data_IF_529208056466
#
_entry.id   IF_529208056466
#
_cell.length_a   1.000
_cell.length_b   1.000
_cell.length_c   1.000
_cell.angle_alpha   90.00
_cell.angle_beta   90.00
_cell.angle_gamma   90.00
#
_symmetry.space_group_name_H-M   'P 1'
#
loop_
_entity.id
_entity.type
_entity.pdbx_description
1 polymer ?
#
# COMPACT_ATOMS: atom_id res chain seq x y z
N UNK A 1 74.45 18.61 16.60
CA UNK A 1 72.80 19.01 16.69
C UNK A 1 72.11 18.04 15.45
N UNK A 2 71.70 16.56 15.59
CA UNK A 2 71.00 16.14 14.63
C UNK A 2 69.51 16.07 14.51
N UNK A 3 69.06 16.90 13.54
CA UNK A 3 67.44 16.35 13.56
C UNK A 3 67.48 15.02 13.03
N UNK A 4 65.67 14.83 13.75
CA UNK A 4 65.86 13.23 13.17
C UNK A 4 64.62 13.66 11.91
N UNK A 5 64.93 12.99 11.41
CA UNK A 5 64.08 12.77 9.81
C UNK A 5 63.07 11.63 10.32
N UNK A 6 61.57 12.43 10.05
CA UNK A 6 60.36 11.78 10.57
C UNK A 6 60.11 11.12 9.11
N UNK A 7 60.00 9.82 8.73
CA UNK A 7 59.91 8.93 7.82
C UNK A 7 58.05 9.06 7.67
N UNK A 8 56.94 9.93 7.35
CA UNK A 8 55.97 9.41 6.97
C UNK A 8 55.71 8.55 6.24
N UNK A 9 55.13 7.64 6.82
CA UNK A 9 54.37 6.44 7.00
C UNK A 9 53.40 6.93 5.91
N UNK A 10 53.25 7.05 4.97
CA UNK A 10 51.85 7.46 3.62
C UNK A 10 50.83 5.96 3.89
N UNK A 11 50.24 5.63 4.62
CA UNK A 11 49.17 4.66 4.60
C UNK A 11 48.18 4.86 3.21
N UNK A 12 48.60 4.57 2.35
CA UNK A 12 47.64 4.20 1.17
C UNK A 12 46.54 3.47 1.94
N UNK A 13 45.42 3.96 2.26
CA UNK A 13 43.97 3.23 2.44
C UNK A 13 43.87 3.03 0.72
N UNK A 14 44.20 2.06 0.37
CA UNK A 14 43.16 1.23 -0.60
C UNK A 14 41.85 1.60 0.26
N UNK A 15 41.00 2.22 0.00
CA UNK A 15 39.15 1.82 0.22
C UNK A 15 39.15 1.34 -1.30
N UNK A 16 39.09 0.00 -0.94
CA UNK A 16 38.43 -0.78 -2.04
C UNK A 16 37.02 -0.26 -1.88
N UNK A 17 36.31 0.50 -2.87
CA UNK A 17 35.46 0.47 -3.15
C UNK A 17 34.38 -0.96 -3.39
N UNK A 18 34.18 -1.10 -2.34
CA UNK A 18 32.94 -2.48 -2.96
C UNK A 18 32.39 -2.26 -3.50
N UNK A 19 32.38 -2.04 -5.29
CA UNK A 19 31.71 -2.14 -6.11
C UNK A 19 30.61 -3.09 -5.28
N UNK A 20 29.40 -2.38 -4.93
CA UNK A 20 28.10 -3.03 -4.85
C UNK A 20 27.56 -3.21 -5.71
N UNK A 21 27.22 -4.07 -6.19
CA UNK A 21 27.09 -4.62 -7.62
C UNK A 21 24.97 -3.81 -6.82
N UNK A 22 24.87 -2.87 -7.60
CA UNK A 22 23.77 -1.94 -7.31
C UNK A 22 22.92 -2.63 -7.95
N UNK A 23 21.97 -3.71 -6.98
CA UNK A 23 21.09 -4.14 -7.77
C UNK A 23 19.81 -3.54 -8.47
N UNK A 24 19.65 -3.41 -9.82
CA UNK A 24 18.92 -2.57 -10.35
C UNK A 24 17.90 -1.50 -9.94
N UNK A 25 17.95 -0.39 -9.80
CA UNK A 25 16.95 0.27 -8.93
C UNK A 25 15.70 -0.60 -8.42
N UNK A 26 15.53 -0.95 -7.38
CA UNK A 26 13.73 -1.66 -7.57
C UNK A 26 13.55 -0.50 -7.91
N UNK A 27 11.89 -0.68 -8.61
CA UNK A 27 11.06 0.58 -8.96
C UNK A 27 10.66 0.70 -7.96
N UNK A 28 9.36 1.72 -8.05
CA UNK A 28 9.08 2.52 -6.28
C UNK A 28 8.47 1.43 -5.79
N UNK A 29 8.52 1.71 -4.23
CA UNK A 29 7.57 0.40 -3.78
C UNK A 29 6.25 0.35 -3.84
N UNK A 30 5.90 -0.72 -3.95
CA UNK A 30 4.39 -1.09 -3.76
C UNK A 30 4.14 -0.29 -2.78
N UNK A 31 3.06 -0.34 -2.46
CA UNK A 31 2.16 0.12 -1.38
C UNK A 31 0.78 -0.54 -1.30
N UNK A 32 -0.24 -0.57 -0.24
CA UNK A 32 -0.98 -1.80 0.15
C UNK A 32 -1.29 -0.76 0.90
N UNK A 33 -3.37 -0.49 0.25
CA UNK A 33 -4.18 0.36 1.37
C UNK A 33 -4.66 -0.85 1.90
N UNK A 34 -5.16 -0.31 3.01
CA UNK A 34 -5.66 -1.74 4.02
C UNK A 34 -6.66 -1.07 4.87
N UNK A 35 -8.05 -1.69 4.70
CA UNK A 35 -9.29 -1.40 5.08
C UNK A 35 -9.72 -2.28 6.01
N UNK A 36 -10.24 -1.79 7.18
CA UNK A 36 -10.81 -2.86 7.96
C UNK A 36 -12.33 -2.81 8.20
N UNK A 37 -13.11 -3.46 7.83
CA UNK A 37 -14.49 -3.23 8.11
C UNK A 37 -15.40 -4.15 8.62
N UNK A 38 -16.06 -3.48 9.72
CA UNK A 38 -17.03 -4.31 10.79
C UNK A 38 -18.63 -4.38 9.78
N UNK A 39 -18.20 -5.58 9.23
CA UNK A 39 -19.70 -5.65 8.37
C UNK A 39 -20.72 -6.67 9.13
N UNK A 40 -21.06 -6.79 9.92
CA UNK A 40 -21.68 -7.01 11.18
C UNK A 40 -22.85 -8.22 10.27
N UNK A 41 -24.19 -8.07 10.54
CA UNK A 41 -25.14 -8.94 9.37
C UNK A 41 -25.10 -8.92 7.80
N UNK A 42 -24.36 -7.51 7.46
CA UNK A 42 -24.52 -7.07 6.00
C UNK A 42 -23.89 -7.64 4.94
N UNK A 43 -23.26 -8.61 5.48
CA UNK A 43 -22.60 -9.31 4.15
C UNK A 43 -22.78 -9.56 2.84
N UNK A 44 -24.50 -9.36 2.65
CA UNK A 44 -24.91 -9.36 1.65
C UNK A 44 -24.59 -8.24 0.72
N UNK A 45 -24.93 -6.83 1.26
CA UNK A 45 -24.74 -5.43 1.16
C UNK A 45 -23.58 -5.59 0.69
N UNK A 46 -22.25 -6.06 1.71
CA UNK A 46 -20.61 -5.66 1.12
C UNK A 46 -20.45 -6.71 -0.15
N UNK A 47 -21.06 -7.56 -0.34
CA UNK A 47 -20.55 -8.58 -1.47
C UNK A 47 -21.25 -7.45 -2.39
N UNK A 48 -22.52 -6.86 -2.74
CA UNK A 48 -22.95 -6.62 -3.37
C UNK A 48 -22.18 -4.99 -4.10
N UNK A 49 -21.72 -4.13 -2.50
CA UNK A 49 -21.13 -2.85 -3.08
C UNK A 49 -19.44 -3.45 -3.42
N UNK A 50 -18.86 -4.56 -3.26
CA UNK A 50 -17.70 -4.49 -3.80
C UNK A 50 -17.36 -5.01 -5.11
N UNK A 51 -19.04 -5.69 -5.21
CA UNK A 51 -18.85 -6.08 -6.81
C UNK A 51 -19.03 -4.87 -7.60
N UNK A 52 -19.89 -3.68 -7.16
CA UNK A 52 -19.80 -2.46 -7.84
C UNK A 52 -18.66 -2.06 -8.34
N UNK A 53 -18.15 -1.57 -6.97
CA UNK A 53 -16.54 -1.29 -6.92
C UNK A 53 -15.97 -1.42 -7.57
N UNK A 54 -15.98 -2.99 -7.69
CA UNK A 54 -14.92 -3.24 -8.77
C UNK A 54 -14.93 -3.23 -10.10
N UNK A 55 -16.01 -3.03 -10.32
CA UNK A 55 -16.55 -2.74 -11.84
C UNK A 55 -16.38 -0.69 -11.93
N UNK A 56 -16.48 -0.28 -11.49
CA UNK A 56 -16.07 1.19 -11.43
C UNK A 56 -14.56 0.81 -11.36
N UNK A 57 -13.90 0.24 -10.34
CA UNK A 57 -12.44 0.75 -10.68
C UNK A 57 -11.75 -0.64 -12.11
N UNK A 58 -12.33 -1.40 -12.48
CA UNK A 58 -12.45 -1.74 -14.23
C UNK A 58 -12.11 -0.57 -15.36
N UNK A 59 -13.40 0.15 -15.08
CA UNK A 59 -13.88 1.22 -15.79
C UNK A 59 -12.82 2.04 -16.36
N UNK A 60 -12.42 2.48 -14.71
CA UNK A 60 -11.69 4.16 -14.78
C UNK A 60 -10.18 3.19 -14.47
N UNK A 61 -10.09 2.54 -14.73
CA UNK A 61 -8.68 1.32 -15.17
C UNK A 61 -7.77 1.87 -13.73
N UNK A 62 -8.35 1.74 -12.77
CA UNK A 62 -7.90 1.42 -11.90
C UNK A 62 -6.72 0.62 -11.32
N UNK A 63 -5.45 0.82 -11.17
CA UNK A 63 -4.27 -0.48 -11.22
C UNK A 63 -4.38 -0.79 -10.04
N UNK A 64 -5.27 -0.65 -9.15
CA UNK A 64 -5.22 -1.22 -7.52
C UNK A 64 -5.69 -2.85 -8.05
N UNK A 65 -5.05 -3.80 -7.02
CA UNK A 65 -5.17 -5.13 -7.52
C UNK A 65 -6.14 -5.31 -5.79
N UNK A 66 -7.24 -5.63 -6.06
CA UNK A 66 -7.81 -5.56 -4.28
C UNK A 66 -8.17 -7.37 -4.38
N UNK A 67 -8.02 -7.65 -2.75
CA UNK A 67 -8.24 -8.63 -2.13
C UNK A 67 -9.23 -8.67 -0.92
N UNK A 68 -9.72 -9.78 -0.83
CA UNK A 68 -11.03 -9.72 0.36
C UNK A 68 -10.45 -10.78 1.81
N UNK A 69 -10.29 -10.83 2.72
CA UNK A 69 -9.91 -11.30 4.12
C UNK A 69 -11.23 -11.30 4.89
N UNK A 70 -11.63 -12.15 5.61
CA UNK A 70 -12.15 -12.15 6.98
C UNK A 70 -11.22 -12.71 8.06
N UNK A 71 -11.39 -12.02 9.19
CA UNK A 71 -10.47 -12.30 10.53
C UNK A 71 -11.44 -13.21 11.36
N UNK A 72 -10.61 -14.05 10.99
CA UNK A 72 -11.19 -15.88 11.95
C UNK A 72 -10.39 -16.07 13.07
N UNK A 73 -9.66 -15.36 13.52
CA UNK A 73 -8.42 -15.42 14.85
C UNK A 73 -8.11 -14.00 15.24
N UNK A 74 -8.57 -12.65 16.18
CA UNK A 74 -8.07 -11.92 16.22
C UNK A 74 -9.13 -11.21 17.53
N UNK A 75 -9.56 -11.86 18.20
CA UNK A 75 -10.09 -11.37 19.82
C UNK A 75 -11.49 -10.88 19.25
N UNK A 76 -11.07 -9.42 19.65
CA UNK A 76 -12.57 -8.49 19.27
C UNK A 76 -13.16 -8.22 17.79
N UNK A 77 -12.07 -8.48 17.04
CA UNK A 77 -12.06 -7.84 15.42
C UNK A 77 -12.57 -9.45 14.41
N UNK A 78 -12.84 -10.65 15.18
CA UNK A 78 -13.21 -11.63 14.81
C UNK A 78 -15.02 -11.58 14.20
N UNK A 79 -14.55 -11.76 12.48
CA UNK A 79 -15.71 -11.68 11.64
C UNK A 79 -15.66 -9.99 10.72
N UNK A 80 -14.48 -9.49 11.17
CA UNK A 80 -14.03 -7.87 10.46
C UNK A 80 -13.89 -9.05 9.22
N UNK A 81 -13.96 -7.95 8.08
CA UNK A 81 -13.69 -7.99 6.73
C UNK A 81 -12.49 -7.33 6.80
N UNK A 82 -11.39 -7.41 6.07
CA UNK A 82 -10.08 -6.38 5.47
C UNK A 82 -9.99 -7.06 4.73
N UNK A 83 -9.86 -5.59 3.76
CA UNK A 83 -10.09 -5.07 1.65
C UNK A 83 -8.39 -4.80 1.71
N UNK A 84 -8.10 -4.89 1.27
CA UNK A 84 -6.41 -4.82 0.90
C UNK A 84 -6.69 -4.67 -1.22
N UNK A 85 -6.19 -3.10 -1.19
CA UNK A 85 -5.64 -2.93 -2.63
C UNK A 85 -4.45 -1.92 -2.40
N UNK A 86 -3.41 -2.98 -3.53
CA UNK A 86 -1.95 -3.15 -3.71
C UNK A 86 -1.66 -2.50 -4.93
N UNK A 87 -1.11 -1.40 -4.71
CA UNK A 87 -0.77 -0.25 -6.08
C UNK A 87 0.48 -0.80 -6.18
N UNK A 88 1.11 -0.91 -7.73
CA UNK A 88 2.68 -0.59 -8.03
C UNK A 88 3.43 0.18 -7.67
N UNK A 89 2.62 1.43 -6.83
CA UNK A 89 3.60 2.82 -6.27
C UNK A 89 2.36 4.18 -5.86
N UNK A 90 2.54 4.76 -4.45
CA UNK A 90 2.24 5.81 -4.16
C UNK A 90 1.41 6.60 -5.29
N UNK A 91 1.68 7.26 -6.44
CA UNK A 91 1.94 7.25 -7.73
C UNK A 91 0.89 7.02 -8.33
N UNK A 92 0.57 5.61 -8.98
CA UNK A 92 -0.37 5.22 -9.17
C UNK A 92 -1.55 5.00 -8.44
N UNK A 93 -1.27 4.94 -7.58
CA UNK A 93 -2.61 5.07 -6.34
C UNK A 93 -3.15 6.29 -5.84
N UNK A 94 -2.49 7.58 -6.08
CA UNK A 94 -3.15 8.51 -6.37
C UNK A 94 -4.04 8.66 -7.22
N UNK A 95 -3.18 8.92 -8.30
CA UNK A 95 -3.78 8.38 -10.25
C UNK A 95 -5.15 8.19 -10.15
N UNK A 96 -5.13 6.95 -9.79
CA UNK A 96 -6.38 5.61 -9.35
C UNK A 96 -7.13 6.12 -8.97
N UNK A 97 -6.97 6.88 -7.59
CA UNK A 97 -8.33 7.29 -6.58
C UNK A 97 -8.90 8.69 -7.24
N UNK A 98 -7.64 9.36 -7.79
CA UNK A 98 -8.60 10.61 -8.48
C UNK A 98 -9.31 10.85 -9.82
N UNK A 99 -9.24 9.70 -10.80
CA UNK A 99 -9.47 9.03 -11.75
C UNK A 99 -11.55 9.00 -11.01
N UNK A 100 -11.30 7.74 -10.20
CA UNK A 100 -12.57 7.51 -9.45
C UNK A 100 -13.21 8.16 -8.53
N UNK A 101 -12.55 8.96 -7.73
CA UNK A 101 -13.12 10.63 -6.93
C UNK A 101 -14.15 11.41 -8.36
N UNK A 102 -13.63 11.32 -9.11
CA UNK A 102 -14.05 12.45 -10.63
C UNK A 102 -15.35 11.80 -11.03
N UNK A 103 -15.46 10.35 -10.80
CA UNK A 103 -16.71 10.00 -11.21
C UNK A 103 -17.93 10.07 -10.37
N UNK A 104 -19.03 10.30 -11.33
CA UNK A 104 -20.42 10.33 -10.28
C UNK A 104 -21.00 9.18 -9.78
N UNK A 105 -20.48 7.96 -10.95
CA UNK A 105 -21.02 6.41 -10.10
C UNK A 105 -19.81 5.74 -8.88
N UNK A 106 -18.80 6.34 -9.13
CA UNK A 106 -18.52 6.45 -7.26
C UNK A 106 -18.32 6.92 -6.26
N UNK A 107 -19.20 8.66 -6.93
CA UNK A 107 -19.60 9.22 -5.82
C UNK A 107 -21.18 8.77 -5.31
N UNK A 108 -21.85 8.34 -5.92
CA UNK A 108 -23.07 7.52 -5.70
C UNK A 108 -22.92 5.75 -4.76
N UNK A 109 -22.37 5.57 -5.39
CA UNK A 109 -21.54 4.43 -4.39
C UNK A 109 -20.55 4.61 -3.04
N UNK A 110 -20.14 5.62 -2.96
CA UNK A 110 -19.62 6.10 -1.47
C UNK A 110 -21.19 6.47 -0.67
N UNK A 111 -22.00 7.19 -1.31
CA UNK A 111 -23.40 7.62 -0.53
C UNK A 111 -23.97 5.89 -0.08
N UNK A 112 -24.05 4.77 -1.37
CA UNK A 112 -25.16 3.95 -0.72
C UNK A 112 -23.73 3.19 0.57
N UNK A 113 -22.97 2.91 0.31
CA UNK A 113 -21.61 2.39 1.49
C UNK A 113 -22.09 3.38 2.62
N UNK A 114 -22.24 4.24 2.93
CA UNK A 114 -22.57 4.91 4.10
C UNK A 114 -23.46 4.84 4.45
N UNK A 115 -24.85 4.43 3.65
CA UNK A 115 -26.21 4.50 4.30
C UNK A 115 -26.38 2.44 4.34
N UNK A 116 -24.93 1.96 4.17
CA UNK A 116 -25.27 0.17 4.35
C UNK A 116 -25.52 -0.16 5.46
N UNK A 117 -25.30 0.45 7.11
CA UNK A 117 -24.72 -0.16 7.86
C UNK A 117 -23.38 -0.62 8.03
N UNK A 118 -22.43 -0.51 6.94
CA UNK A 118 -21.36 -0.98 7.34
C UNK A 118 -20.27 -0.11 8.08
N UNK A 119 -19.48 -0.11 8.90
CA UNK A 119 -18.65 0.50 9.73
C UNK A 119 -16.87 0.59 9.27
N UNK A 120 -16.59 1.91 9.18
CA UNK A 120 -15.28 1.39 8.76
C UNK A 120 -14.50 1.57 9.86
N UNK A 121 -13.49 0.45 10.35
CA UNK A 121 -13.07 0.92 11.37
C UNK A 121 -11.61 1.18 11.83
N UNK A 122 -10.93 0.90 10.45
CA UNK A 122 -9.81 1.78 9.82
C UNK A 122 -9.39 1.56 8.85
N UNK A 123 -8.16 2.58 8.59
CA UNK A 123 -7.64 2.72 6.98
C UNK A 123 -6.31 3.31 7.25
N UNK A 124 -5.37 2.48 6.72
CA UNK A 124 -4.14 2.68 6.78
C UNK A 124 -3.46 2.01 4.95
N UNK A 125 -2.51 3.01 4.88
CA UNK A 125 -1.53 2.83 3.80
C UNK A 125 -0.07 2.26 4.18
N UNK A 126 0.24 1.25 3.65
CA UNK A 126 1.33 0.64 4.56
C UNK A 126 2.15 0.25 2.97
N UNK A 127 3.63 0.92 3.03
CA UNK A 127 4.67 0.51 2.12
C UNK A 127 5.47 -0.56 2.17
N UNK A 128 6.05 -1.14 1.45
CA UNK A 128 6.69 -2.49 1.39
C UNK A 128 7.92 -2.17 1.39
N UNK A 129 8.85 -2.81 2.77
CA UNK A 129 10.37 -2.50 3.57
C UNK A 129 10.85 -3.13 2.35
N UNK A 130 11.91 -2.98 1.33
CA UNK A 130 12.92 -4.04 0.81
C UNK A 130 14.10 -3.98 1.66
N UNK A 131 14.67 -5.24 2.04
CA UNK A 131 15.18 -5.42 3.08
C UNK A 131 16.75 -4.74 2.57
#
# INVERSE_FOLDING_TARGET
>A
MRTPIILVASCIVATAAAASSAAPPAGPPRVTEVIVLDVGTNMQKFSDLSSRVNAIATKYQNTGKTRYWVTTWAGSEVGHVIVTIEYPSLVSMAESMAKMEASSEFQQWQKDAQASGIKQVSTSVVTELSP
#
